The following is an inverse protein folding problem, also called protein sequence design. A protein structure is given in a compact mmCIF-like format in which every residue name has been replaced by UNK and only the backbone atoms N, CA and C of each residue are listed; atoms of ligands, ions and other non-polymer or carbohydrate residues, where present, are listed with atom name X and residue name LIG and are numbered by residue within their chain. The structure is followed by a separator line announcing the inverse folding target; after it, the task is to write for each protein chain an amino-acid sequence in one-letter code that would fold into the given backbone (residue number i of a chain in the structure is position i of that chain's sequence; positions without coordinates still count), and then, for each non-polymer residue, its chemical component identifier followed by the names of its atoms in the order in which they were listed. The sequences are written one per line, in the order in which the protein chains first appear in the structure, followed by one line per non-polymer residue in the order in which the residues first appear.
data_IF_307069946835
#
_entry.id   IF_307069946835
#
_cell.length_a   1.000
_cell.length_b   1.000
_cell.length_c   1.000
_cell.angle_alpha   90.00
_cell.angle_beta   90.00
_cell.angle_gamma   90.00
#
_symmetry.space_group_name_H-M   'P 1'
#
loop_
_entity.id
_entity.type
_entity.pdbx_description
1 polymer ?
#
# COMPACT_ATOMS: atom_id res chain seq x y z
N UNK A 1 -25.33 -9.92 -19.72
CA UNK A 1 -24.92 -10.75 -18.29
C UNK A 1 -26.13 -10.32 -17.33
N UNK A 2 -26.68 -11.20 -16.92
CA UNK A 2 -27.61 -10.40 -15.54
C UNK A 2 -26.58 -9.53 -14.43
N UNK A 3 -26.90 -9.05 -13.26
CA UNK A 3 -26.65 -8.95 -12.49
C UNK A 3 -26.33 -10.08 -11.22
N UNK A 4 -27.73 -10.71 -11.03
CA UNK A 4 -27.18 -11.87 -10.50
C UNK A 4 -26.24 -13.06 -10.94
N UNK A 5 -26.21 -13.46 -12.38
CA UNK A 5 -24.81 -14.45 -13.15
C UNK A 5 -24.06 -13.45 -12.50
N UNK A 6 -23.66 -11.88 -13.00
CA UNK A 6 -22.39 -11.30 -12.66
C UNK A 6 -21.69 -11.68 -11.49
N UNK A 7 -22.43 -11.36 -10.18
CA UNK A 7 -22.32 -11.40 -8.98
C UNK A 7 -22.02 -12.98 -8.72
N UNK A 8 -22.80 -14.47 -8.70
CA UNK A 8 -22.17 -15.43 -9.35
C UNK A 8 -21.05 -15.92 -9.58
N UNK A 9 -20.90 -15.38 -10.75
CA UNK A 9 -20.04 -15.56 -11.42
C UNK A 9 -18.32 -15.60 -10.90
N UNK A 10 -18.69 -14.14 -10.44
CA UNK A 10 -17.34 -13.34 -9.71
C UNK A 10 -17.31 -14.04 -8.65
N UNK A 11 -18.17 -14.38 -7.50
CA UNK A 11 -17.92 -15.14 -6.53
C UNK A 11 -17.71 -16.21 -6.75
N UNK A 12 -17.75 -17.25 -7.45
CA UNK A 12 -17.03 -18.85 -8.18
C UNK A 12 -16.15 -18.59 -8.57
N UNK A 13 -15.04 -17.34 -9.69
CA UNK A 13 -14.13 -17.08 -9.34
C UNK A 13 -13.26 -17.16 -8.76
N UNK A 14 -13.59 -16.55 -7.43
CA UNK A 14 -12.34 -15.76 -6.48
C UNK A 14 -11.96 -16.82 -5.69
N UNK A 15 -13.59 -18.43 -5.60
CA UNK A 15 -13.25 -19.10 -4.07
C UNK A 15 -12.29 -20.52 -5.01
N UNK A 16 -12.96 -20.60 -6.48
CA UNK A 16 -11.69 -21.38 -7.23
C UNK A 16 -10.77 -21.03 -7.39
N UNK A 17 -9.86 -19.62 -7.17
CA UNK A 17 -8.41 -20.02 -7.61
C UNK A 17 -8.02 -20.05 -5.76
N UNK A 18 -8.37 -19.82 -4.93
CA UNK A 18 -8.17 -20.27 -3.51
C UNK A 18 -7.92 -21.71 -3.41
N UNK A 19 -9.36 -22.39 -3.32
CA UNK A 19 -9.64 -23.92 -3.14
C UNK A 19 -8.57 -24.57 -4.24
N UNK A 20 -8.06 -24.10 -5.67
CA UNK A 20 -7.25 -24.83 -6.15
C UNK A 20 -5.60 -24.48 -5.74
N UNK A 21 -5.34 -23.73 -4.48
CA UNK A 21 -4.45 -23.66 -4.61
C UNK A 21 -3.85 -23.28 -3.28
N UNK A 22 -2.86 -24.80 -2.80
CA UNK A 22 -2.81 -25.16 -1.35
C UNK A 22 -1.69 -24.27 -0.78
N UNK A 23 -1.45 -23.27 -1.54
CA UNK A 23 0.06 -22.43 -1.12
C UNK A 23 -1.19 -20.78 -0.30
N UNK A 24 -2.47 -20.97 -0.64
CA UNK A 24 -3.45 -19.85 -0.24
C UNK A 24 -3.62 -20.40 1.16
N UNK A 25 -3.75 -19.73 2.08
CA UNK A 25 -4.55 -20.18 3.41
C UNK A 25 -5.83 -19.74 3.51
N UNK A 26 -5.79 -18.06 3.47
CA UNK A 26 -7.10 -17.40 2.99
C UNK A 26 -6.92 -16.07 2.19
N UNK A 27 -7.95 -15.71 1.81
CA UNK A 27 -8.04 -14.53 1.02
C UNK A 27 -9.25 -13.81 1.34
N UNK A 28 -9.75 -12.95 0.96
CA UNK A 28 -10.59 -11.21 0.78
C UNK A 28 -10.73 -10.75 -0.50
N UNK A 29 -11.92 -10.79 -0.71
CA UNK A 29 -11.78 -9.59 -2.00
C UNK A 29 -13.58 -9.39 -1.85
N UNK A 30 -13.67 -8.04 -2.24
CA UNK A 30 -14.56 -6.85 -2.15
C UNK A 30 -14.51 -6.33 -4.04
N UNK A 31 -15.69 -6.54 -4.46
CA UNK A 31 -16.34 -5.83 -5.77
C UNK A 31 -17.51 -4.75 -5.21
N UNK A 32 -16.81 -3.38 -5.40
CA UNK A 32 -18.39 -2.83 -5.54
C UNK A 32 -18.54 -2.01 -6.77
N UNK A 33 -19.72 -2.12 -7.52
CA UNK A 33 -19.78 -1.31 -8.57
C UNK A 33 -21.53 -0.66 -8.75
N UNK A 34 -21.30 0.83 -8.25
CA UNK A 34 -22.40 1.39 -7.85
C UNK A 34 -23.42 1.88 -9.05
N UNK A 35 -23.18 1.59 -10.54
CA UNK A 35 -24.20 1.66 -11.71
C UNK A 35 -24.38 0.37 -12.15
N UNK A 36 -24.45 -0.72 -11.76
CA UNK A 36 -24.33 -2.17 -11.49
C UNK A 36 -25.57 -2.31 -10.55
N UNK A 37 -25.00 -1.73 -9.30
CA UNK A 37 -26.10 -2.32 -8.31
C UNK A 37 -25.10 -3.56 -7.58
N UNK A 38 -24.20 -3.66 -7.57
CA UNK A 38 -23.02 -4.87 -7.10
C UNK A 38 -22.39 -4.51 -5.90
N UNK A 39 -22.45 -5.25 -5.05
CA UNK A 39 -21.55 -5.19 -3.78
C UNK A 39 -21.62 -6.23 -3.26
N UNK A 40 -20.63 -7.15 -3.40
CA UNK A 40 -20.02 -8.14 -2.98
C UNK A 40 -18.62 -8.19 -2.11
N UNK A 41 -18.28 -9.07 -1.03
CA UNK A 41 -17.51 -8.74 -0.05
C UNK A 41 -17.55 -9.77 0.69
N UNK A 42 -16.38 -10.92 0.22
CA UNK A 42 -16.40 -12.18 -0.30
C UNK A 42 -14.79 -12.60 0.76
N UNK A 43 -14.88 -13.70 1.60
CA UNK A 43 -13.76 -14.55 2.05
C UNK A 43 -13.63 -15.84 1.80
N UNK A 44 -12.61 -16.58 1.55
CA UNK A 44 -12.16 -18.03 1.71
C UNK A 44 -11.41 -18.42 1.90
N UNK A 45 -11.04 -19.58 2.75
CA UNK A 45 -10.23 -20.05 3.74
C UNK A 45 -10.35 -19.97 4.25
N UNK A 46 -8.64 -20.36 5.50
CA UNK A 46 -9.10 -20.10 7.33
C UNK A 46 -7.71 -19.33 7.82
N UNK A 47 -8.12 -19.22 8.90
CA UNK A 47 -7.36 -18.15 9.94
C UNK A 47 -7.56 -19.13 11.22
N UNK A 48 -6.31 -19.01 11.62
CA UNK A 48 -6.32 -19.61 13.16
C UNK A 48 -7.29 -20.56 13.48
N UNK A 49 -7.25 -21.54 12.38
CA UNK A 49 -8.39 -22.99 12.56
C UNK A 49 -9.70 -22.52 12.08
N UNK A 50 -10.20 -21.34 11.83
CA UNK A 50 -11.45 -20.75 11.61
C UNK A 50 -11.58 -20.60 10.20
N UNK A 51 -13.08 -20.62 9.83
CA UNK A 51 -13.58 -19.94 8.94
C UNK A 51 -13.10 -19.00 8.31
N UNK A 52 -12.11 -18.19 7.21
CA UNK A 52 -12.41 -17.12 6.83
C UNK A 52 -13.74 -15.93 6.86
N UNK A 53 -13.66 -15.31 7.52
CA UNK A 53 -14.95 -14.12 7.58
C UNK A 53 -14.85 -12.90 7.19
N UNK A 54 -15.69 -12.33 5.87
CA UNK A 54 -15.41 -11.04 5.47
C UNK A 54 -15.16 -9.86 5.77
N UNK A 55 -15.65 -9.44 7.14
CA UNK A 55 -15.61 -8.46 8.29
C UNK A 55 -14.31 -8.44 8.36
N UNK A 56 -12.86 -9.83 9.05
CA UNK A 56 -11.91 -9.81 9.32
C UNK A 56 -10.87 -8.66 8.86
N UNK A 57 -10.00 -7.91 10.33
CA UNK A 57 -9.38 -6.86 9.41
C UNK A 57 -7.71 -7.84 8.97
N UNK A 58 -7.34 -7.31 8.14
CA UNK A 58 -5.89 -7.85 7.64
C UNK A 58 -4.73 -6.73 7.64
N UNK A 59 -3.45 -6.85 7.38
CA UNK A 59 -1.80 -6.04 6.61
C UNK A 59 -3.04 -5.93 5.59
N UNK A 60 -2.92 -4.08 5.17
CA UNK A 60 -2.94 -3.61 3.89
C UNK A 60 -1.52 -3.84 3.07
N UNK A 61 -0.57 -4.19 3.81
CA UNK A 61 0.86 -3.77 3.56
C UNK A 61 1.02 -2.40 2.28
N UNK A 62 1.49 -2.36 1.41
CA UNK A 62 1.74 -1.03 0.82
C UNK A 62 0.36 -0.18 0.61
N UNK A 63 -0.34 -1.01 0.64
CA UNK A 63 -1.56 0.22 0.23
C UNK A 63 -1.55 1.05 1.08
N UNK A 64 -0.69 1.04 2.65
CA UNK A 64 -0.64 2.28 3.60
C UNK A 64 0.34 3.62 2.78
N UNK A 65 1.29 3.12 2.12
CA UNK A 65 1.48 4.22 1.35
C UNK A 65 0.59 5.36 0.45
N UNK A 66 -0.20 4.82 0.11
CA UNK A 66 -1.42 5.73 -0.25
C UNK A 66 -1.88 6.40 0.55
N UNK A 67 -2.42 6.01 1.72
CA UNK A 67 -3.00 6.81 3.37
C UNK A 67 -1.61 7.97 3.64
N UNK A 68 -0.28 7.43 3.86
CA UNK A 68 0.83 8.26 3.75
C UNK A 68 0.95 9.77 2.97
N UNK A 69 0.61 9.51 1.44
CA UNK A 69 0.58 10.40 0.65
C UNK A 69 -0.73 11.35 0.64
N UNK A 70 -1.93 10.59 0.95
CA UNK A 70 -3.08 11.48 1.18
C UNK A 70 -2.98 12.11 2.18
N UNK A 71 -2.02 11.97 3.05
CA UNK A 71 -2.15 12.80 4.18
C UNK A 71 -0.81 13.44 4.24
N UNK A 72 -0.05 13.02 3.35
CA UNK A 72 0.69 14.19 2.76
C UNK A 72 0.41 15.75 2.08
N UNK A 73 -0.32 14.83 1.23
CA UNK A 73 -1.41 16.10 0.14
C UNK A 73 -2.38 17.04 1.17
N UNK A 74 -2.92 16.33 2.03
CA UNK A 74 -3.92 17.64 2.78
C UNK A 74 -2.85 18.09 3.76
N UNK A 75 -2.09 17.69 3.91
CA UNK A 75 -0.88 18.92 4.84
C UNK A 75 -0.24 20.16 3.80
N UNK A 76 -0.16 19.38 2.50
CA UNK A 76 0.06 20.69 1.03
C UNK A 76 -0.85 21.78 0.87
N UNK A 77 -1.99 20.69 1.23
CA UNK A 77 -3.76 21.82 0.79
C UNK A 77 -3.79 22.67 1.94
N UNK A 78 -3.16 22.37 3.47
CA UNK A 78 -3.42 23.12 4.27
C UNK A 78 -1.68 24.30 4.53
N UNK A 79 -0.76 23.99 3.29
CA UNK A 79 0.10 25.12 3.55
C UNK A 79 1.14 24.56 4.29
N UNK A 80 1.38 23.93 4.67
CA UNK A 80 2.45 23.10 5.90
C UNK A 80 3.47 22.91 5.12
N UNK A 81 3.70 22.39 3.90
CA UNK A 81 4.16 21.99 3.11
C UNK A 81 4.12 21.96 1.73
N UNK A 82 5.17 21.74 0.68
CA UNK A 82 5.28 21.83 -0.81
C UNK A 82 5.75 20.47 -1.38
N UNK A 83 5.65 20.24 -2.17
CA UNK A 83 6.12 18.68 -2.27
C UNK A 83 7.20 19.00 -2.90
N UNK A 84 7.63 20.24 -3.49
CA UNK A 84 9.33 20.77 -3.78
C UNK A 84 10.13 20.78 -2.70
N UNK A 85 9.59 20.79 -1.78
CA UNK A 85 10.65 21.36 -0.35
C UNK A 85 11.26 20.39 0.02
N UNK A 86 12.76 20.66 0.42
CA UNK A 86 14.38 19.97 0.78
C UNK A 86 13.38 19.18 1.87
N UNK A 87 13.82 17.44 1.68
CA UNK A 87 13.53 17.23 3.24
C UNK A 87 14.01 17.44 4.38
N UNK A 88 15.61 17.66 4.38
CA UNK A 88 15.69 17.72 5.05
C UNK A 88 15.86 19.85 6.04
N UNK A 89 14.51 20.00 5.24
CA UNK A 89 13.90 21.22 6.46
C UNK A 89 13.16 20.58 7.30
N UNK A 90 12.70 19.31 7.52
CA UNK A 90 11.90 18.61 8.42
C UNK A 90 11.93 17.15 9.04
N UNK A 91 13.58 16.71 8.86
CA UNK A 91 14.26 15.83 8.94
C UNK A 91 15.59 16.16 9.88
N UNK A 92 15.61 15.43 10.76
CA UNK A 92 17.03 15.94 11.88
C UNK A 92 18.05 15.42 11.21
N UNK A 93 19.00 16.32 11.19
CA UNK A 93 20.47 16.24 10.59
C UNK A 93 21.16 14.81 11.12
N UNK A 94 21.09 14.48 12.05
CA UNK A 94 21.26 12.81 11.85
C UNK A 94 20.90 11.59 11.16
N UNK A 95 20.02 11.83 11.18
CA UNK A 95 18.89 11.23 9.70
C UNK A 95 19.47 11.46 8.64
N UNK A 96 19.73 12.40 8.02
CA UNK A 96 19.97 13.31 6.74
C UNK A 96 21.45 12.73 6.48
N UNK A 97 22.52 12.65 7.47
CA UNK A 97 23.60 12.54 6.94
C UNK A 97 24.33 11.35 6.45
N UNK A 98 24.48 11.36 4.85
CA UNK A 98 24.82 10.25 3.89
C UNK A 98 23.88 9.32 3.72
N UNK A 99 22.57 10.32 4.15
CA UNK A 99 21.39 9.20 3.67
C UNK A 99 21.31 8.83 2.33
N UNK A 100 22.20 9.46 1.40
CA UNK A 100 21.81 9.60 0.25
C UNK A 100 23.35 9.36 -0.75
N UNK A 101 23.87 8.56 -0.97
CA UNK A 101 25.19 8.63 -0.97
C UNK A 101 25.45 7.78 -2.78
N UNK A 102 25.64 8.42 -4.07
CA UNK A 102 26.34 7.77 -5.08
C UNK A 102 27.08 7.80 -5.51
N UNK A 103 27.94 7.09 -6.30
CA UNK A 103 29.26 7.23 -6.82
C UNK A 103 30.25 8.51 -6.28
N UNK A 104 30.28 8.41 -4.49
CA UNK A 104 31.00 9.08 -3.80
C UNK A 104 30.69 10.41 -3.76
N UNK A 105 29.29 11.14 -4.08
CA UNK A 105 28.44 12.15 -3.76
C UNK A 105 27.46 12.11 -3.41
N UNK A 106 27.44 12.92 -2.01
CA UNK A 106 26.35 12.96 -1.17
C UNK A 106 24.96 13.75 -1.63
N UNK A 107 23.90 13.33 -2.13
CA UNK A 107 22.63 14.39 -2.28
C UNK A 107 21.63 14.33 -1.23
N UNK A 108 21.66 14.11 -0.29
CA UNK A 108 20.54 13.81 0.89
C UNK A 108 20.27 15.27 0.89
N UNK A 109 20.88 16.42 0.71
CA UNK A 109 20.03 18.22 0.90
C UNK A 109 19.01 18.07 -0.28
N UNK A 110 19.59 17.25 -1.51
CA UNK A 110 18.76 17.91 -2.51
C UNK A 110 17.41 17.17 -3.12
N UNK A 111 17.48 16.13 -2.02
CA UNK A 111 15.99 15.16 -1.88
C UNK A 111 14.90 16.02 -1.43
N UNK A 112 13.92 15.80 -2.26
CA UNK A 112 12.12 16.08 -2.43
C UNK A 112 11.46 15.66 -1.88
N UNK A 113 10.22 16.14 -1.05
CA UNK A 113 8.97 15.11 -0.88
C UNK A 113 8.58 14.54 -1.72
N UNK A 114 8.64 15.21 -3.31
CA UNK A 114 7.79 14.82 -4.32
C UNK A 114 8.80 13.33 -5.32
N UNK A 115 10.31 13.50 -4.20
CA UNK A 115 10.82 12.23 -5.12
C UNK A 115 10.63 10.98 -3.68
N UNK A 116 10.30 11.21 -2.81
CA UNK A 116 10.10 10.19 -1.80
C UNK A 116 8.70 9.68 -2.83
N UNK A 117 7.50 10.54 -2.43
CA UNK A 117 6.09 9.95 -3.23
C UNK A 117 6.27 9.31 -4.12
N UNK A 118 6.76 9.44 -5.40
CA UNK A 118 7.24 9.11 -6.95
C UNK A 118 7.96 8.06 -6.27
N UNK A 119 8.73 7.76 -6.02
CA UNK A 119 10.09 6.91 -5.82
C UNK A 119 10.67 7.23 -7.18
N UNK A 120 11.59 8.64 -7.29
CA UNK A 120 12.49 9.25 -7.91
C UNK A 120 13.62 9.89 -7.19
N UNK A 121 13.54 9.12 -5.59
CA UNK A 121 14.99 9.85 -4.91
C UNK A 121 15.55 9.28 -5.08
N UNK A 122 16.17 7.87 -5.29
CA UNK A 122 17.68 7.03 -5.66
C UNK A 122 17.83 6.43 -4.73
N UNK A 123 16.78 6.73 -3.73
CA UNK A 123 17.13 6.07 -1.93
C UNK A 123 17.25 4.73 -2.49
N UNK A 124 17.62 3.54 -2.30
CA UNK A 124 17.49 2.25 -1.82
C UNK A 124 16.41 1.94 -1.06
N UNK A 125 15.64 0.79 -1.16
CA UNK A 125 14.89 0.03 -0.55
C UNK A 125 15.46 -1.02 0.54
N UNK A 126 15.36 -0.82 1.89
CA UNK A 126 15.62 -1.77 2.88
C UNK A 126 15.19 -3.06 2.54
N UNK A 127 13.86 -2.99 2.05
CA UNK A 127 13.10 -4.37 1.89
C UNK A 127 13.70 -5.60 0.85
N UNK A 128 13.39 -5.07 -0.28
CA UNK A 128 13.91 -5.92 -1.63
C UNK A 128 15.41 -5.83 -1.66
N UNK A 129 16.11 -4.51 -1.70
CA UNK A 129 17.91 -4.58 -2.08
C UNK A 129 18.41 -5.62 -1.77
N UNK A 130 19.17 -5.63 -1.99
CA UNK A 130 20.11 -6.57 -1.90
C UNK A 130 21.74 -6.26 -1.16
N UNK A 131 22.00 -6.34 0.19
CA UNK A 131 23.27 -5.65 0.70
C UNK A 131 24.75 -6.27 0.18
N UNK A 132 25.57 -5.79 -0.01
CA UNK A 132 26.98 -6.68 -0.42
C UNK A 132 27.66 -7.63 0.55
N UNK A 133 27.32 -7.29 1.80
CA UNK A 133 27.72 -7.95 2.98
C UNK A 133 26.59 -8.09 3.99
N UNK A 134 26.38 -9.75 4.86
CA UNK A 134 25.22 -9.37 5.59
C UNK A 134 23.94 -10.17 5.09
N UNK A 135 23.07 -10.31 6.03
CA UNK A 135 21.76 -10.32 5.71
C UNK A 135 20.78 -9.38 5.20
N UNK A 136 19.85 -10.12 4.00
CA UNK A 136 19.00 -9.26 3.88
C UNK A 136 17.75 -9.15 4.88
N UNK A 137 17.18 -7.56 4.65
CA UNK A 137 16.22 -6.85 5.51
C UNK A 137 14.99 -8.29 5.42
N UNK A 138 14.67 -8.89 4.56
CA UNK A 138 13.70 -9.89 4.36
C UNK A 138 13.67 -11.29 4.76
N UNK A 139 15.31 -11.35 4.80
CA UNK A 139 16.01 -12.60 5.90
C UNK A 139 15.47 -12.52 7.31
N UNK A 140 16.39 -11.35 7.99
CA UNK A 140 15.95 -11.04 9.22
C UNK A 140 14.93 -10.85 9.96
N UNK A 141 13.59 -10.42 8.84
CA UNK A 141 12.55 -10.27 9.12
C UNK A 141 11.57 -11.46 8.90
N UNK A 142 12.38 -12.64 8.72
CA UNK A 142 11.55 -14.10 9.08
C UNK A 142 12.60 -14.65 10.24
N UNK A 143 13.71 -14.34 9.92
CA UNK A 143 14.59 -15.34 11.53
C UNK A 143 14.72 -14.36 12.48
N UNK A 144 14.49 -13.02 12.66
CA UNK A 144 13.99 -12.82 14.31
C UNK A 144 13.17 -12.40 14.26
N UNK A 145 11.79 -13.25 14.61
CA UNK A 145 10.30 -13.02 14.66
C UNK A 145 10.47 -12.37 16.08
N UNK A 146 11.33 -12.02 16.91
CA UNK A 146 10.53 -11.33 18.32
C UNK A 146 10.93 -9.89 18.48
N UNK A 147 12.40 -9.92 17.29
CA UNK A 147 12.70 -8.31 17.48
C UNK A 147 11.24 -7.00 16.61
N UNK A 148 11.66 -6.39 17.18
CA UNK A 148 10.60 -4.94 16.82
C UNK A 148 12.18 -4.07 16.12
N UNK A 149 11.91 -2.88 15.30
CA UNK A 149 12.51 -2.35 14.60
C UNK A 149 11.64 -0.56 14.72
N UNK A 150 12.48 0.15 15.37
CA UNK A 150 11.96 1.52 15.11
C UNK A 150 12.34 2.17 13.72
N UNK A 151 11.16 3.11 13.39
CA UNK A 151 11.92 3.20 11.40
C UNK A 151 13.49 4.09 11.34
N UNK A 152 14.14 4.77 12.69
CA UNK A 152 14.93 5.08 12.67
C UNK A 152 16.57 4.10 12.58
N UNK A 153 15.94 2.94 12.89
CA UNK A 153 17.00 1.81 13.06
C UNK A 153 16.86 1.05 11.64
N UNK A 154 15.66 0.98 10.83
CA UNK A 154 15.25 0.34 9.63
C UNK A 154 16.55 1.53 8.76
N UNK A 155 16.24 2.56 8.58
CA UNK A 155 16.75 3.84 7.73
C UNK A 155 18.30 3.82 8.18
N UNK A 156 18.83 3.29 9.02
CA UNK A 156 20.23 3.40 9.80
C UNK A 156 20.83 1.89 9.66
N UNK A 157 20.24 1.04 8.87
CA UNK A 157 20.39 -0.51 8.71
C UNK A 157 20.32 -0.28 7.14
N UNK A 158 19.39 0.56 6.42
CA UNK A 158 19.61 1.27 4.83
C UNK A 158 20.86 1.73 5.09
N UNK A 159 21.32 2.55 5.66
CA UNK A 159 22.84 3.45 5.33
C UNK A 159 23.66 2.84 4.94
N UNK A 160 23.43 1.61 6.29
CA UNK A 160 24.88 0.73 6.60
C UNK A 160 25.26 -0.24 5.27
N UNK A 161 24.24 -0.95 4.88
CA UNK A 161 24.36 -1.98 4.35
C UNK A 161 24.22 -1.88 2.72
N UNK A 162 23.34 -0.90 2.26
CA UNK A 162 22.80 -1.08 0.77
C UNK A 162 23.28 0.89 -0.02
N UNK A 163 23.21 1.02 -0.93
CA UNK A 163 23.75 1.96 -1.77
C UNK A 163 22.82 2.68 -2.44
N UNK A 164 22.27 4.21 -2.57
CA UNK A 164 21.65 4.66 -3.91
C UNK A 164 21.57 4.15 -5.14
N UNK A 165 20.43 4.36 -5.63
CA UNK A 165 20.84 4.21 -7.45
C UNK A 165 20.99 4.79 -8.58
N UNK A 166 20.94 6.08 -8.16
CA UNK A 166 21.01 7.45 -8.78
C UNK A 166 20.26 8.17 -8.41
N UNK A 167 21.08 10.11 -8.82
CA UNK A 167 20.70 11.28 -8.42
C UNK A 167 19.52 11.26 -8.14
N UNK A 168 18.70 12.43 -7.32
CA UNK A 168 16.82 12.54 -6.83
C UNK A 168 16.74 13.46 -8.21
N UNK A 169 15.27 12.99 -8.66
CA UNK A 169 14.74 12.91 -9.92
C UNK A 169 15.20 12.69 -10.99
N UNK A 170 16.04 11.81 -11.30
CA UNK A 170 17.01 11.07 -12.74
C UNK A 170 16.85 9.55 -12.88
N UNK A 171 15.91 8.68 -12.01
CA UNK A 171 15.06 7.63 -12.57
C UNK A 171 14.11 7.37 -12.00
N UNK A 172 13.74 5.91 -11.38
CA UNK A 172 12.38 5.71 -11.13
C UNK A 172 13.11 4.21 -10.00
N UNK A 173 13.21 4.36 -8.64
CA UNK A 173 13.20 3.07 -7.91
C UNK A 173 12.46 2.92 -6.57
N UNK A 174 11.67 1.75 -6.66
CA UNK A 174 10.56 1.56 -5.40
C UNK A 174 11.49 1.70 -4.10
N UNK A 175 10.95 2.40 -3.36
CA UNK A 175 11.68 2.66 -1.77
C UNK A 175 10.73 2.62 -0.66
N UNK A 176 10.87 1.47 0.25
CA UNK A 176 10.03 1.91 1.12
C UNK A 176 10.89 2.76 2.04
N UNK A 177 11.99 2.45 2.06
CA UNK A 177 12.98 4.26 2.55
C UNK A 177 12.44 5.30 2.68
N UNK A 178 12.22 5.86 1.49
CA UNK A 178 11.19 7.09 1.11
C UNK A 178 10.54 7.04 2.06
N UNK A 179 9.19 6.52 1.90
CA UNK A 179 8.14 6.39 2.86
C UNK A 179 8.52 6.16 4.30
N UNK A 180 9.32 5.37 4.87
CA UNK A 180 9.89 5.93 6.34
C UNK A 180 10.21 7.35 6.72
N UNK A 181 10.94 8.11 5.34
CA UNK A 181 10.93 9.47 5.87
C UNK A 181 10.03 10.15 5.70
N UNK A 182 9.06 10.16 4.85
CA UNK A 182 7.27 10.65 4.88
C UNK A 182 6.99 10.20 6.19
N UNK A 183 7.25 9.52 6.89
CA UNK A 183 6.08 9.10 8.11
C UNK A 183 6.80 10.40 9.00
N UNK A 184 8.39 10.19 9.01
CA UNK A 184 8.77 10.77 9.81
C UNK A 184 9.20 12.22 9.66
N UNK A 185 8.43 12.49 8.33
CA UNK A 185 8.10 14.32 8.22
C UNK A 185 6.76 14.62 8.87
N UNK A 186 5.96 13.50 8.43
CA UNK A 186 4.58 13.90 8.82
C UNK A 186 4.23 14.06 10.42
N UNK A 187 5.55 13.21 10.90
CA UNK A 187 5.48 13.48 12.63
C UNK A 187 5.73 14.70 13.14
N UNK A 188 6.97 15.14 11.99
CA UNK A 188 7.57 16.36 12.75
C UNK A 188 6.49 17.65 12.42
N UNK A 189 5.99 17.74 11.17
CA UNK A 189 4.91 18.82 10.90
C UNK A 189 4.12 18.17 11.72
N UNK A 190 3.48 17.48 12.06
CA UNK A 190 1.74 17.43 12.43
C UNK A 190 2.23 17.77 13.89
N UNK A 191 3.61 17.46 14.84
CA UNK A 191 4.12 17.25 16.19
C UNK A 191 3.11 16.39 16.80
N UNK A 192 2.71 15.36 15.86
CA UNK A 192 2.04 13.75 16.30
C UNK A 192 2.60 12.54 16.05
N UNK A 193 2.39 11.59 16.86
CA UNK A 193 2.97 10.09 16.28
C UNK A 193 2.22 10.10 14.68
N UNK A 194 2.97 8.91 14.06
CA UNK A 194 2.34 9.14 12.56
C UNK A 194 0.66 8.20 12.59
N UNK A 195 0.44 7.41 13.94
CA UNK A 195 -0.78 7.08 14.23
C UNK A 195 -1.76 7.40 14.73
N UNK A 196 -1.53 8.54 15.26
CA UNK A 196 -2.25 9.58 15.68
C UNK A 196 -2.72 10.77 14.02
N UNK A 197 -1.48 11.02 13.66
CA UNK A 197 -1.70 11.74 12.31
C UNK A 197 -2.87 10.89 11.69
N UNK A 198 -2.53 9.92 11.35
CA UNK A 198 -3.82 9.23 10.51
C UNK A 198 -5.25 9.02 10.92
N UNK A 199 -4.89 8.61 12.42
CA UNK A 199 -6.02 8.40 13.38
C UNK A 199 -6.66 9.91 12.72
N UNK A 200 -6.29 11.10 13.22
CA UNK A 200 -6.75 12.62 13.22
C UNK A 200 -7.38 13.01 11.74
N UNK A 201 -6.64 12.73 11.00
CA UNK A 201 -6.70 13.15 9.95
C UNK A 201 -7.49 12.38 8.49
N UNK A 202 -7.52 11.31 9.06
CA UNK A 202 -7.73 9.74 7.93
C UNK A 202 -9.07 9.00 8.65
N UNK A 203 -8.68 8.84 9.63
CA UNK A 203 -9.75 7.59 10.25
C UNK A 203 -10.89 8.48 10.88
N UNK A 204 -11.19 8.80 11.64
CA UNK A 204 -11.88 9.85 12.54
C UNK A 204 -12.93 10.10 11.46
N UNK A 205 -12.36 11.35 10.21
CA UNK A 205 -13.43 12.07 9.56
C UNK A 205 -14.21 11.27 8.50
N UNK A 206 -13.52 9.62 8.31
CA UNK A 206 -13.99 8.74 7.66
C UNK A 206 -14.71 7.94 8.25
N UNK A 207 -14.48 7.60 9.66
CA UNK A 207 -15.25 6.21 10.86
C UNK A 207 -14.14 5.21 10.09
N UNK A 208 -13.58 5.17 9.66
CA UNK A 208 -12.78 3.94 9.89
C UNK A 208 -12.38 3.01 10.94
N UNK A 209 -13.51 2.86 11.81
CA UNK A 209 -13.63 2.25 12.96
C UNK A 209 -12.41 1.16 13.28
N UNK A 210 -12.40 -0.17 11.86
CA UNK A 210 -11.51 -1.13 11.93
C UNK A 210 -10.36 -1.04 11.14
N UNK A 211 -9.25 0.46 11.27
CA UNK A 211 -8.24 0.50 10.68
C UNK A 211 -7.15 1.36 11.65
N UNK A 212 -6.00 0.73 11.74
CA UNK A 212 -5.11 1.07 12.58
C UNK A 212 -3.92 1.02 12.53
N UNK A 213 -3.16 1.25 12.92
CA UNK A 213 -1.21 1.09 12.78
C UNK A 213 -1.06 -0.12 13.59
N UNK A 214 -0.56 -1.31 13.07
CA UNK A 214 0.17 -2.27 13.76
C UNK A 214 1.08 -1.75 14.44
N UNK A 215 1.20 -1.70 16.44
CA UNK A 215 2.38 -2.00 17.54
C UNK A 215 1.93 -0.56 17.66
N UNK A 216 1.71 0.53 16.99
CA UNK A 216 0.93 1.90 17.67
C UNK A 216 0.21 2.26 17.68
N UNK A 217 -0.97 1.53 17.87
CA UNK A 217 -2.59 1.68 18.30
C UNK A 217 -3.27 0.27 18.00
N UNK A 218 -4.36 0.80 18.51
CA UNK A 218 -5.84 -0.16 18.32
C UNK A 218 -6.62 -0.09 17.63
N UNK A 219 -7.80 -0.60 16.88
CA UNK A 219 -9.12 0.11 16.50
C UNK A 219 -9.99 0.59 17.69
N UNK A 220 -10.06 1.55 16.23
CA UNK A 220 -11.31 2.32 17.28
C UNK A 220 -12.62 2.03 18.21
N UNK A 221 -13.28 0.97 17.46
CA UNK A 221 -14.15 0.03 17.92
C UNK A 221 -13.63 -1.45 18.08
N UNK A 222 -13.59 -2.23 18.76
CA UNK A 222 -13.44 -3.66 18.97
C UNK A 222 -13.37 -4.71 17.81
N UNK A 223 -12.49 -5.26 17.27
CA UNK A 223 -12.93 -5.91 16.12
C UNK A 223 -13.84 -7.66 16.80
N UNK A 224 -14.84 -7.82 15.55
CA UNK A 224 -15.75 -8.60 16.33
C UNK A 224 -15.25 -10.15 15.64
N UNK A 225 -14.19 -10.11 15.17
CA UNK A 225 -13.48 -11.28 13.87
C UNK A 225 -11.85 -11.22 14.41
N UNK A 226 -11.09 -12.57 14.85
CA UNK A 226 -9.67 -12.04 15.09
C UNK A 226 -8.88 -11.64 13.38
N UNK A 227 -7.87 -11.11 13.81
CA UNK A 227 -6.97 -10.60 12.72
C UNK A 227 -6.45 -11.60 11.48
N UNK A 228 -7.15 -11.97 10.28
CA UNK A 228 -6.76 -12.69 9.31
C UNK A 228 -5.25 -13.03 9.43
N UNK A 229 -4.66 -14.47 9.19
CA UNK A 229 -3.31 -14.82 9.41
C UNK A 229 -2.70 -13.87 8.13
N UNK A 230 -1.39 -13.42 8.20
CA UNK A 230 -0.43 -13.30 7.31
C UNK A 230 0.41 -14.36 6.93
N UNK A 231 1.00 -14.69 5.93
CA UNK A 231 1.72 -16.02 5.55
C UNK A 231 2.81 -15.84 4.93
N UNK A 232 3.97 -16.27 5.06
CA UNK A 232 5.38 -16.43 4.08
C UNK A 232 5.37 -17.96 3.73
N UNK A 233 5.05 -18.33 2.72
CA UNK A 233 5.08 -20.02 2.41
C UNK A 233 3.61 -20.79 3.54
N UNK A 234 4.09 -21.76 4.14
CA UNK A 234 3.50 -22.15 5.02
C UNK A 234 3.44 -21.24 6.50
N UNK A 235 4.01 -21.18 6.65
CA UNK A 235 4.10 -19.93 8.67
C UNK A 235 3.58 -18.47 8.59
N UNK A 236 2.81 -19.03 9.06
CA UNK A 236 1.93 -17.70 9.84
C UNK A 236 2.80 -17.07 10.27
N UNK A 237 2.89 -15.32 10.08
CA UNK A 237 3.61 -14.24 10.39
C UNK A 237 3.17 -13.47 10.84
N UNK A 238 1.74 -13.15 10.96
CA UNK A 238 0.76 -11.97 11.88
C UNK A 238 1.78 -11.69 12.93
N UNK A 239 1.75 -12.29 13.78
CA UNK A 239 2.12 -12.40 15.24
C UNK A 239 3.60 -11.66 15.21
N UNK A 240 4.24 -12.07 14.18
CA UNK A 240 6.03 -11.16 14.54
C UNK A 240 6.11 -9.63 14.74
N UNK A 241 6.93 -9.23 15.51
CA UNK A 241 7.23 -8.51 15.95
C UNK A 241 8.15 -7.42 15.07
N UNK A 242 8.86 -8.49 14.08
CA UNK A 242 9.86 -7.62 13.15
C UNK A 242 8.85 -7.10 12.19
N UNK A 243 7.75 -7.18 11.67
CA UNK A 243 6.22 -6.95 11.10
C UNK A 243 6.70 -5.03 11.50
N UNK A 244 6.77 -4.72 12.58
CA UNK A 244 7.14 -3.27 12.70
C UNK A 244 8.17 -2.49 11.81
N UNK A 245 9.08 -3.29 11.12
CA UNK A 245 9.97 -2.62 10.40
C UNK A 245 8.65 -2.06 9.02
N UNK A 246 7.67 -2.55 8.77
CA UNK A 246 6.65 -1.54 7.83
C UNK A 246 6.45 -0.20 7.82
N UNK A 247 6.25 0.30 9.69
CA UNK A 247 6.03 1.50 9.67
C UNK A 247 4.61 1.73 9.05
N UNK A 248 5.16 3.37 8.33
CA UNK A 248 4.26 4.43 7.09
C UNK A 248 4.78 3.79 5.50
N UNK A 249 4.81 2.62 5.00
CA UNK A 249 5.33 2.18 4.12
C UNK A 249 4.11 0.99 4.16
N UNK A 250 4.19 -0.01 4.92
CA UNK A 250 3.45 -1.14 5.29
C UNK A 250 2.40 -1.49 6.11
N UNK A 251 2.31 -0.68 8.07
CA UNK A 251 1.74 -1.18 8.83
C UNK A 251 0.96 -1.21 9.39
N UNK A 252 -0.26 -0.77 8.31
CA UNK A 252 -1.32 -0.46 8.79
C UNK A 252 -1.89 -1.66 8.39
N UNK A 253 -3.13 -2.05 9.51
CA UNK A 253 -4.30 -2.91 9.42
C UNK A 253 -5.94 -2.22 9.03
N UNK A 254 -6.31 -3.17 7.92
CA UNK A 254 -8.04 -2.70 7.78
C UNK A 254 -8.83 -3.42 7.62
N UNK A 255 -10.30 -3.28 7.42
CA UNK A 255 -11.04 -4.21 6.07
C UNK A 255 -11.59 -3.75 5.48
N UNK A 256 -11.82 -4.53 4.23
CA UNK A 256 -12.69 -4.31 2.76
C UNK A 256 -13.25 -3.29 3.08
N UNK A 257 -14.19 -2.81 4.08
CA UNK A 257 -15.34 -1.93 3.71
C UNK A 257 -14.83 -0.73 3.96
N UNK A 258 -13.72 -0.60 5.00
CA UNK A 258 -12.83 0.74 5.40
C UNK A 258 -12.03 1.01 4.15
N UNK A 259 -11.57 0.30 3.62
CA UNK A 259 -10.51 0.85 2.08
C UNK A 259 -11.62 1.33 1.36
N UNK A 260 -12.88 0.47 0.94
CA UNK A 260 -13.87 1.23 0.24
C UNK A 260 -14.06 2.66 0.64
N UNK A 261 -14.60 2.78 1.75
CA UNK A 261 -14.83 3.98 2.04
C UNK A 261 -13.73 5.30 2.21
N UNK A 262 -12.53 4.63 2.24
CA UNK A 262 -11.44 5.95 1.93
C UNK A 262 -11.55 5.45 0.52
N UNK A 263 -11.41 4.43 -0.27
CA UNK A 263 -11.49 4.99 -1.41
C UNK A 263 -12.60 5.82 -2.26
N UNK A 264 -13.55 5.84 -1.96
CA UNK A 264 -14.87 6.46 -2.37
C UNK A 264 -14.72 7.92 -1.70
N UNK A 265 -14.11 8.19 -0.48
CA UNK A 265 -13.90 9.43 -0.23
C UNK A 265 -12.74 10.55 -1.28
N UNK A 266 -11.56 9.83 -1.73
CA UNK A 266 -10.88 9.60 -2.56
C UNK A 266 -11.17 10.30 -3.78
N UNK A 267 -11.90 9.23 -4.26
CA UNK A 267 -11.93 9.41 -5.56
C UNK A 267 -13.52 10.52 -6.15
N UNK A 268 -13.79 10.76 -4.90
CA UNK A 268 -15.07 11.80 -4.88
C UNK A 268 -14.58 13.40 -4.59
N UNK A 269 -13.31 13.21 -4.04
CA UNK A 269 -12.77 14.52 -3.43
C UNK A 269 -13.14 15.06 -2.63
N UNK A 270 -13.30 14.15 -1.35
CA UNK A 270 -13.88 14.38 0.08
C UNK A 270 -12.16 14.34 0.64
N UNK A 271 -11.58 13.52 0.37
CA UNK A 271 -10.31 13.67 1.65
C UNK A 271 -9.57 14.81 1.14
N UNK A 272 -9.42 14.80 -0.69
CA UNK A 272 -8.53 16.01 -0.89
C UNK A 272 -9.08 16.81 -2.08
N UNK A 273 -8.22 17.85 -2.48
CA UNK A 273 -9.67 18.88 -3.96
C UNK A 273 -9.07 17.50 -5.15
N UNK A 274 -9.51 18.25 -6.10
CA UNK A 274 -9.53 17.41 -7.44
C UNK A 274 -7.96 17.75 -7.68
N UNK A 275 -7.25 19.17 -7.78
CA UNK A 275 -6.18 19.32 -8.47
C UNK A 275 -4.73 18.27 -7.00
N UNK A 276 -5.61 18.68 -6.19
CA UNK A 276 -4.33 17.66 -5.30
C UNK A 276 -4.34 16.19 -5.88
N UNK A 277 -5.26 15.44 -6.42
CA UNK A 277 -5.32 13.81 -6.63
C UNK A 277 -4.81 14.23 -8.09
N UNK A 278 -4.78 15.22 -8.62
CA UNK A 278 -4.20 15.09 -10.08
C UNK A 278 -2.41 15.55 -9.49
N UNK A 279 -2.38 16.14 -8.62
CA UNK A 279 -0.63 16.56 -8.23
C UNK A 279 -0.16 14.84 -7.83
N UNK A 280 -1.03 14.13 -7.33
CA UNK A 280 -0.61 12.53 -6.91
C UNK A 280 -0.90 11.71 -8.59
N UNK A 281 -1.05 11.82 -9.10
CA UNK A 281 -1.40 11.45 -10.75
C UNK A 281 -0.61 12.10 -11.65
N UNK A 282 0.61 12.71 -11.02
CA UNK A 282 1.71 12.85 -11.98
C UNK A 282 2.46 11.67 -12.18
N UNK A 283 2.54 11.04 -13.62
CA UNK A 283 2.83 9.63 -13.45
C UNK A 283 4.16 9.48 -14.44
N UNK A 284 5.02 8.68 -13.68
CA UNK A 284 6.31 8.09 -13.98
C UNK A 284 6.50 6.75 -14.40
N UNK A 285 6.94 6.71 -15.51
CA UNK A 285 6.77 5.42 -16.14
C UNK A 285 7.55 4.29 -15.08
N UNK A 286 7.27 3.14 -14.94
CA UNK A 286 7.23 2.07 -13.31
C UNK A 286 7.65 0.50 -14.29
N UNK A 287 6.93 0.44 -14.68
CA UNK A 287 7.28 -0.80 -16.02
C UNK A 287 6.31 -1.14 -16.63
N UNK A 288 6.68 -1.86 -18.41
CA UNK A 288 5.86 -2.02 -19.31
C UNK A 288 4.30 -2.03 -18.66
N UNK A 289 3.63 -0.83 -19.19
CA UNK A 289 1.82 -1.09 -18.70
C UNK A 289 1.45 -0.38 -17.41
N UNK A 290 2.69 -0.46 -16.77
CA UNK A 290 2.13 0.20 -15.17
C UNK A 290 3.20 1.58 -14.68
N UNK A 291 2.51 2.61 -14.88
CA UNK A 291 3.16 3.91 -14.16
C UNK A 291 2.99 3.71 -12.59
N UNK A 292 3.65 5.03 -11.90
CA UNK A 292 3.78 5.27 -10.79
C UNK A 292 3.12 6.97 -10.35
N UNK A 293 2.51 7.26 -9.52
CA UNK A 293 1.85 8.72 -9.10
C UNK A 293 2.88 8.63 -7.40
N UNK A 294 2.03 9.65 -6.88
CA UNK A 294 2.07 9.47 -5.11
C UNK A 294 1.35 8.91 -4.26
N UNK A 295 2.34 7.79 -4.19
CA UNK A 295 1.22 6.51 -3.73
C UNK A 295 0.54 5.78 -4.29
N UNK A 296 0.13 5.80 -5.89
CA UNK A 296 -0.53 5.48 -6.37
C UNK A 296 -0.21 4.81 -7.55
N UNK A 297 -0.58 3.97 -8.36
CA UNK A 297 -0.20 3.33 -9.62
C UNK A 297 -1.16 3.26 -10.28
N UNK A 298 -1.24 2.91 -12.15
CA UNK A 298 -2.03 3.25 -12.94
C UNK A 298 -1.83 2.05 -13.99
N UNK A 299 -2.75 1.14 -14.12
CA UNK A 299 -2.02 0.25 -15.31
C UNK A 299 -3.14 1.40 -16.63
N UNK A 300 -2.01 1.27 -17.68
CA UNK A 300 -2.26 1.92 -19.23
C UNK A 300 -2.36 0.71 -20.01
N UNK A 301 -2.93 1.39 -21.18
CA UNK A 301 -3.09 0.79 -22.50
C UNK A 301 -1.85 0.41 -22.95
N UNK A 302 -1.32 -0.65 -23.38
CA UNK A 302 -0.10 -1.30 -24.60
C UNK A 302 -0.34 -1.74 -25.27
N UNK A 303 -0.55 -1.24 -26.76
CA UNK A 303 -1.13 -1.99 -27.90
C UNK A 303 -0.79 -3.82 -27.99
N UNK A 304 -1.87 -4.12 -28.16
CA UNK A 304 -1.64 -5.90 -27.99
C UNK A 304 -1.57 -6.55 -26.67
N UNK A 305 -0.64 -5.45 -26.04
CA UNK A 305 -0.07 -6.10 -24.48
C UNK A 305 -1.23 -6.06 -23.35
N UNK A 306 -1.82 -4.50 -23.24
CA UNK A 306 -2.73 -4.60 -22.18
C UNK A 306 -4.27 -3.83 -22.94
N UNK A 307 -4.99 -4.31 -22.99
CA UNK A 307 -6.49 -3.54 -23.70
C UNK A 307 -6.74 -2.32 -23.04
N UNK A 308 -7.39 -1.29 -23.28
CA UNK A 308 -8.02 0.04 -22.65
C UNK A 308 -9.37 -0.41 -21.31
N UNK A 309 -10.02 -1.79 -21.84
CA UNK A 309 -10.61 -2.10 -20.64
C UNK A 309 -10.17 -2.76 -19.47
N UNK A 310 -8.95 -2.95 -18.96
CA UNK A 310 -8.20 -3.16 -17.81
C UNK A 310 -7.75 -1.56 -17.27
N UNK A 311 -7.57 -0.37 -17.61
CA UNK A 311 -7.43 1.06 -17.04
C UNK A 311 -7.81 1.20 -15.83
N UNK A 312 -7.05 1.39 -15.03
CA UNK A 312 -7.42 1.39 -13.88
C UNK A 312 -6.73 2.10 -12.52
N UNK A 313 -6.89 2.17 -11.80
CA UNK A 313 -5.76 3.07 -10.95
C UNK A 313 -5.86 2.91 -9.12
N UNK A 314 -5.11 2.68 -8.57
CA UNK A 314 -5.18 2.40 -6.96
C UNK A 314 -3.62 1.88 -6.32
N UNK A 315 -3.68 1.28 -5.58
CA UNK A 315 -2.58 0.55 -4.66
C UNK A 315 -2.18 -0.94 -4.89
N UNK A 316 -1.62 -1.73 -4.57
CA UNK A 316 -1.44 -2.95 -4.51
C UNK A 316 0.11 -3.19 -3.60
N UNK A 317 -0.02 -4.42 -3.00
CA UNK A 317 1.00 -5.00 -1.88
C UNK A 317 1.53 -6.05 -2.06
N UNK A 318 2.69 -6.37 -1.35
CA UNK A 318 3.24 -7.71 -1.64
C UNK A 318 2.65 -8.82 -1.22
N UNK A 319 2.03 -8.71 -0.07
CA UNK A 319 0.88 -9.90 0.59
C UNK A 319 -0.31 -10.84 -0.35
N UNK A 320 -0.47 -9.51 -1.57
CA UNK A 320 -1.35 -9.74 -2.48
C UNK A 320 -2.43 -8.53 -2.26
N UNK A 321 -2.05 -7.72 -1.60
CA UNK A 321 -3.26 -6.54 -1.80
C UNK A 321 -3.30 -5.94 -2.65
N UNK A 322 -4.74 -5.23 -3.12
CA UNK A 322 -5.28 -4.73 -3.88
C UNK A 322 -6.11 -3.97 -3.74
N UNK A 323 -6.11 -2.45 -4.02
CA UNK A 323 -7.06 -1.85 -3.71
C UNK A 323 -7.57 -0.52 -4.93
N UNK A 324 -7.96 -0.93 -5.91
CA UNK A 324 -8.03 -0.73 -7.45
C UNK A 324 -10.14 -0.04 -7.90
N UNK A 325 -9.53 1.56 -8.20
CA UNK A 325 -10.79 1.84 -9.09
C UNK A 325 -10.54 1.99 -10.24
N UNK A 326 -11.84 1.79 -11.13
CA UNK A 326 -12.23 1.35 -12.64
C UNK A 326 -13.33 2.69 -12.32
N UNK A 327 -12.26 3.79 -13.25
CA UNK A 327 -13.02 5.18 -13.82
C UNK A 327 -14.40 4.58 -14.62
N UNK A 328 -14.22 3.82 -15.70
CA UNK A 328 -15.55 3.99 -17.09
C UNK A 328 -16.22 2.63 -16.50
N UNK A 329 -16.17 1.97 -15.00
CA UNK A 329 -17.20 1.37 -14.74
C UNK A 329 -18.04 1.81 -13.02
N UNK A 330 -17.54 2.82 -12.78
CA UNK A 330 -17.12 3.18 -11.57
C UNK A 330 -17.72 2.34 -10.78
N UNK A 331 -16.21 1.13 -10.27
CA UNK A 331 -15.90 -0.03 -9.64
C UNK A 331 -14.73 0.14 -8.91
N UNK A 332 -15.04 -0.21 -7.73
CA UNK A 332 -13.75 -0.36 -6.75
C UNK A 332 -13.53 -2.03 -6.45
N UNK A 333 -12.49 -2.78 -6.42
CA UNK A 333 -11.73 -3.84 -6.27
C UNK A 333 -10.69 -3.73 -5.18
N UNK A 334 -11.25 -4.32 -4.72
CA UNK A 334 -9.93 -4.12 -3.01
C UNK A 334 -10.19 -6.11 -2.40
N UNK A 335 -9.18 -6.29 -1.97
CA UNK A 335 -9.08 -7.54 -0.97
C UNK A 335 -7.65 -7.49 -1.00
N UNK A 336 -7.51 -9.12 -0.70
CA UNK A 336 -6.10 -9.44 0.11
C UNK A 336 -5.92 -11.14 -0.67
N UNK A 337 -4.42 -11.66 -0.46
CA UNK A 337 -4.18 -13.00 -0.39
C UNK A 337 -3.69 -13.58 0.79
N UNK A 338 -3.25 -12.54 1.53
CA UNK A 338 -2.97 -12.32 2.99
C UNK A 338 -1.66 -13.50 2.97
N UNK A 339 -1.05 -13.49 1.58
CA UNK A 339 0.28 -14.32 1.01
C UNK A 339 1.52 -13.57 0.27
N UNK A 340 2.59 -13.34 0.79
CA UNK A 340 3.73 -12.83 0.64
C UNK A 340 4.09 -13.58 -0.80
N UNK A 341 4.35 -12.34 -1.80
CA UNK A 341 4.36 -12.68 -3.02
C UNK A 341 3.43 -13.04 -3.93
N UNK A 342 1.97 -12.68 -3.71
CA UNK A 342 1.07 -13.04 -4.35
C UNK A 342 0.03 -11.78 -4.92
N UNK A 343 1.44 -10.78 -5.26
CA UNK A 343 0.22 -10.05 -6.16
C UNK A 343 0.00 -9.50 -7.75
N UNK A 344 0.51 -10.47 -8.09
CA UNK A 344 0.52 -10.87 -9.54
C UNK A 344 -0.81 -11.55 -9.50
N UNK A 345 -1.23 -12.77 -8.97
CA UNK A 345 -2.36 -13.33 -8.93
C UNK A 345 -3.69 -12.39 -8.23
N UNK A 346 -3.68 -11.91 -6.98
CA UNK A 346 -4.39 -10.86 -6.87
C UNK A 346 -4.69 -9.94 -7.81
N UNK A 347 -3.95 -9.34 -8.79
CA UNK A 347 -4.25 -8.48 -9.96
C UNK A 347 -4.56 -9.07 -10.99
N UNK A 348 -4.50 -10.70 -11.15
CA UNK A 348 -5.63 -11.60 -12.16
C UNK A 348 -6.55 -12.02 -11.71
N UNK A 349 -7.17 -11.77 -10.20
CA UNK A 349 -8.29 -11.92 -9.90
C UNK A 349 -9.17 -10.51 -10.33
N UNK A 350 -8.69 -9.23 -9.77
CA UNK A 350 -8.98 -8.19 -10.27
C UNK A 350 -9.45 -7.99 -11.79
N UNK A 351 -8.61 -8.59 -12.41
CA UNK A 351 -9.17 -8.24 -13.97
C UNK A 351 -10.09 -9.30 -14.39
N UNK A 352 -9.63 -10.37 -13.86
CA UNK A 352 -10.93 -11.75 -14.23
C UNK A 352 -12.70 -10.91 -13.71
N UNK A 353 -12.73 -10.12 -12.59
CA UNK A 353 -13.58 -9.44 -12.18
C UNK A 353 -14.04 -8.45 -12.91
N UNK A 354 -13.35 -7.47 -13.64
CA UNK A 354 -13.67 -6.43 -14.15
C UNK A 354 -14.02 -7.24 -15.61
N UNK A 355 -13.53 -8.09 -16.02
CA UNK A 355 -14.21 -8.96 -17.61
C UNK A 355 -15.97 -9.50 -17.13
N UNK A 356 -15.69 -9.44 -16.03
CA UNK A 356 -17.62 -10.22 -15.77
C UNK A 356 -18.14 -8.99 -15.77
N UNK A 357 -17.67 -7.83 -14.97
CA UNK A 357 -18.65 -6.58 -15.04
C UNK A 357 -19.03 -5.87 -16.59
N UNK A 358 -17.81 -6.16 -17.04
CA UNK A 358 -17.64 -5.31 -18.46
C UNK A 358 -19.06 -6.18 -19.44
N UNK A 359 -19.17 -7.64 -18.91
CA UNK A 359 -20.42 -8.53 -20.02
C UNK A 359 -21.82 -8.33 -19.24
N UNK A 360 -21.40 -7.11 -18.08
CA UNK A 360 -22.95 -7.24 -17.51
C UNK A 360 -23.30 -5.67 -17.15
N UNK A 361 -22.37 -4.60 -17.93
CA UNK A 361 -23.16 -3.56 -18.61
C UNK A 361 -23.92 -3.92 -20.04
#
# INVERSE_FOLDING_TARGET
MNRQEAMSRIERQFRSVIQRNHKLHNAYFLVHCEPLGIHLNMAEGTTRGQPSLPQQCYYIASISKLFTSVLTAMLAEEGKLTYEDPIHHYLPSELMHKLHVYKGTDYSTQIQIKHLLGHTSGLNDYFEDRPRRGPRMLDLFTSEPSRQWTPQEVIQWSKEHLTSHFPPGQGIHYSDTGYHLLGLLIENITSNPLHEAFRRYLFEPLQLHHTHMAFYSTPAVEDPYPMADLYAGQTAITDYKSISMEYAGGALISTSENLLTFMKALTSGKLISNESLQRMQVWTKFRPGVDYGYGIVRFRTVPILFPARYNAWGAWGYSGTVMFYHPALDAYLIGSLNQLRSTAKAVRIMFKAIDVLLKCR
#
